data_IF_597769623640
#
_entry.id   IF_597769623640
#
_cell.length_a   1.000
_cell.length_b   1.000
_cell.length_c   1.000
_cell.angle_alpha   90.00
_cell.angle_beta   90.00
_cell.angle_gamma   90.00
#
_symmetry.space_group_name_H-M   'P 1'
#
loop_
_entity.id
_entity.type
_entity.pdbx_description
1 polymer ?
#
# COMPACT_ATOMS: atom_id res chain seq x y z
N UNK A 1 0.14 -7.18 10.63
CA UNK A 1 -0.46 -7.09 9.39
C UNK A 1 -1.26 -5.65 9.85
N UNK A 2 -1.31 -5.07 8.29
CA UNK A 2 -2.13 -4.08 8.37
C UNK A 2 -3.85 -4.20 9.10
N UNK A 3 -3.92 -3.10 9.82
CA UNK A 3 -5.56 -3.39 10.63
C UNK A 3 -6.23 -2.38 9.76
N UNK A 4 -6.79 -3.20 9.18
CA UNK A 4 -8.01 -2.42 8.60
C UNK A 4 -9.50 -3.31 8.77
N UNK A 5 -10.19 -2.70 8.80
CA UNK A 5 -11.83 -3.10 8.93
C UNK A 5 -12.38 -3.98 8.31
N UNK A 6 -12.29 -3.10 6.59
CA UNK A 6 -12.48 -3.72 5.59
C UNK A 6 -11.72 -4.41 4.55
N UNK A 7 -10.69 -2.76 4.16
CA UNK A 7 -9.98 -3.22 3.18
C UNK A 7 -8.05 -3.91 3.91
N UNK A 8 -7.80 -5.16 3.62
CA UNK A 8 -6.22 -5.29 3.73
C UNK A 8 -5.37 -4.94 2.68
N UNK A 9 -3.67 -4.30 2.77
CA UNK A 9 -3.02 -4.66 2.00
C UNK A 9 -1.66 -5.31 2.17
N UNK A 10 -0.90 -6.00 1.42
CA UNK A 10 -0.24 -6.80 1.35
C UNK A 10 0.94 -6.23 0.37
N UNK A 11 2.27 -6.05 0.86
CA UNK A 11 3.31 -5.87 0.03
C UNK A 11 4.31 -6.54 -0.10
N UNK A 12 5.23 -6.96 -1.07
CA UNK A 12 6.31 -7.70 -1.34
C UNK A 12 7.48 -6.85 -0.44
N UNK A 13 8.05 -8.18 0.43
CA UNK A 13 9.38 -7.31 1.34
C UNK A 13 10.59 -6.42 0.93
N UNK A 14 10.52 -6.80 -0.69
CA UNK A 14 11.62 -6.10 -1.52
C UNK A 14 10.92 -4.66 -1.78
N UNK A 15 9.89 -4.87 -2.07
CA UNK A 15 9.20 -3.75 -2.83
C UNK A 15 8.86 -2.43 -1.66
N UNK A 16 8.63 -2.81 -0.50
CA UNK A 16 8.39 -1.96 0.85
C UNK A 16 9.84 -1.46 1.18
N UNK A 17 10.82 -2.21 1.13
CA UNK A 17 12.33 -2.09 1.28
C UNK A 17 12.96 -0.91 0.08
N UNK A 18 12.62 -0.57 -0.82
CA UNK A 18 12.73 0.07 -2.29
C UNK A 18 12.30 1.39 -2.22
N UNK A 19 13.26 2.46 -1.77
CA UNK A 19 12.85 3.55 -1.56
C UNK A 19 12.56 4.74 -2.75
N UNK A 20 12.70 3.98 -4.09
CA UNK A 20 11.86 4.38 -5.02
C UNK A 20 10.39 3.76 -5.07
N UNK A 21 10.51 3.02 -4.68
CA UNK A 21 9.05 2.06 -4.95
C UNK A 21 8.27 2.90 -3.68
N UNK A 22 8.55 3.14 -2.97
CA UNK A 22 7.94 3.35 -1.62
C UNK A 22 7.09 4.63 -1.80
N UNK A 23 8.31 5.60 -2.69
CA UNK A 23 8.12 7.20 -3.33
C UNK A 23 6.72 6.54 -4.28
N UNK A 24 7.11 5.69 -5.14
CA UNK A 24 5.65 5.33 -6.36
C UNK A 24 4.60 5.03 -5.70
N UNK A 25 4.71 4.13 -4.89
CA UNK A 25 3.41 3.60 -4.01
C UNK A 25 2.42 5.09 -3.17
N UNK A 26 3.40 5.74 -2.44
CA UNK A 26 2.90 6.94 -2.36
C UNK A 26 2.38 7.98 -3.19
N UNK A 27 3.04 8.33 -3.88
CA UNK A 27 2.51 9.22 -4.95
C UNK A 27 0.72 8.63 -5.75
N UNK A 28 1.03 7.48 -6.22
CA UNK A 28 -0.16 6.77 -7.26
C UNK A 28 -1.42 6.35 -6.16
N UNK A 29 -1.32 6.48 -4.62
CA UNK A 29 -2.33 6.15 -3.74
C UNK A 29 -3.10 7.09 -3.67
N UNK A 30 -4.26 7.28 -4.06
CA UNK A 30 -5.31 9.01 -3.76
C UNK A 30 -5.64 8.94 -2.25
N UNK A 31 -5.49 8.01 -1.38
CA UNK A 31 -6.51 8.30 -0.54
C UNK A 31 -4.79 8.04 1.18
N UNK A 32 -3.60 8.12 0.54
CA UNK A 32 -2.45 7.79 1.59
C UNK A 32 -2.46 6.77 2.12
N UNK A 33 -2.55 5.93 1.31
CA UNK A 33 -2.74 4.47 2.32
C UNK A 33 -1.03 3.55 2.37
N UNK A 34 0.01 4.83 1.22
CA UNK A 34 1.39 4.28 1.67
C UNK A 34 2.16 5.65 1.95
N UNK A 35 3.17 5.45 3.01
CA UNK A 35 4.24 6.67 3.14
C UNK A 35 5.53 6.05 3.47
N UNK A 36 7.05 7.04 3.20
CA UNK A 36 7.64 6.74 2.75
C UNK A 36 8.52 7.13 4.46
N UNK A 37 9.12 6.43 5.40
CA UNK A 37 9.82 6.33 6.30
C UNK A 37 10.76 7.18 6.13
N UNK A 38 11.67 7.80 6.94
CA UNK A 38 12.73 8.69 7.68
C UNK A 38 14.12 7.40 7.15
N UNK A 39 14.26 6.12 6.93
CA UNK A 39 14.95 5.06 6.18
C UNK A 39 14.72 4.99 5.02
N UNK A 40 13.62 5.87 4.20
CA UNK A 40 13.36 5.47 2.73
C UNK A 40 12.35 4.42 2.86
N UNK A 41 12.07 3.49 3.26
CA UNK A 41 11.09 2.49 3.55
C UNK A 41 9.82 2.72 3.24
N UNK A 42 8.92 1.70 3.00
CA UNK A 42 7.10 2.11 3.20
C UNK A 42 6.67 1.83 4.50
N UNK A 43 6.33 2.73 4.57
CA UNK A 43 4.89 2.22 5.87
C UNK A 43 3.37 2.15 4.81
N UNK A 44 2.55 1.65 5.71
CA UNK A 44 1.35 1.20 5.48
C UNK A 44 0.61 2.66 6.63
N UNK A 45 -0.04 3.28 6.22
CA UNK A 45 -0.65 3.78 6.83
C UNK A 45 -2.35 3.22 7.12
N UNK A 46 -1.99 2.69 8.35
CA UNK A 46 -3.39 1.65 8.47
C UNK A 46 -4.89 2.58 8.84
N UNK A 47 -4.63 3.61 9.57
CA UNK A 47 -5.79 4.69 9.32
C UNK A 47 -6.93 4.76 8.25
N UNK A 48 -5.65 4.66 6.81
CA UNK A 48 -6.35 5.28 5.75
C UNK A 48 -6.61 3.87 5.07
N UNK A 49 -6.71 2.29 5.15
CA UNK A 49 -7.01 1.19 4.55
C UNK A 49 -8.41 1.56 4.23
N UNK A 50 -9.41 2.07 4.91
CA UNK A 50 -10.59 1.69 4.48
C UNK A 50 -11.34 2.50 4.03
N UNK A 51 -10.13 3.82 3.13
CA UNK A 51 -10.40 4.72 2.48
C UNK A 51 -10.48 4.09 1.31
N UNK A 52 -9.18 2.85 1.06
CA UNK A 52 -9.49 1.82 -0.38
C UNK A 52 -10.52 2.40 -1.15
N UNK A 53 -10.54 2.83 -2.67
CA UNK A 53 -11.55 2.82 -3.87
C UNK A 53 -11.15 1.59 -4.63
N UNK A 54 -10.38 0.64 -4.44
CA UNK A 54 -10.38 0.18 -5.21
C UNK A 54 -9.91 0.55 -6.51
N UNK A 55 -9.14 1.33 -7.06
CA UNK A 55 -8.35 2.03 -8.45
C UNK A 55 -7.58 1.52 -9.15
N UNK A 56 -6.76 -0.21 -8.34
CA UNK A 56 -5.87 -0.91 -8.52
C UNK A 56 -4.46 -0.33 -9.26
N UNK A 57 -4.52 1.16 -8.88
CA UNK A 57 -3.16 2.16 -8.63
C UNK A 57 -1.97 1.37 -8.38
N UNK A 58 -1.61 1.00 -7.10
CA UNK A 58 -0.97 0.41 -6.34
C UNK A 58 -0.12 -0.84 -6.96
N UNK A 59 -1.50 -1.64 -7.58
CA UNK A 59 -1.06 -3.15 -8.03
C UNK A 59 -0.39 -2.67 -9.24
N UNK A 60 -0.94 -1.96 -10.45
CA UNK A 60 -0.19 -1.45 -11.38
C UNK A 60 1.31 -1.41 -11.08
N UNK A 61 1.24 -0.36 -10.18
CA UNK A 61 2.35 0.20 -9.52
C UNK A 61 4.01 -0.33 -9.38
N UNK A 62 3.46 -2.08 -8.89
CA UNK A 62 3.90 -2.97 -8.73
C UNK A 62 3.21 -4.52 -8.85
N UNK A 63 2.87 -4.72 -10.19
CA UNK A 63 2.42 -5.38 -10.88
C UNK A 63 3.04 -7.00 -9.60
N UNK A 64 2.03 -7.68 -9.60
CA UNK A 64 1.96 -9.19 -8.58
C UNK A 64 3.30 -9.07 -7.27
N UNK A 65 3.35 -7.46 -6.85
CA UNK A 65 3.73 -7.40 -5.84
C UNK A 65 3.67 -6.44 -4.76
N UNK A 66 1.99 -6.26 -4.94
CA UNK A 66 1.03 -5.56 -4.30
C UNK A 66 -0.13 -6.15 -4.48
N UNK A 67 -0.69 -6.57 -2.89
CA UNK A 67 -2.33 -7.09 -3.09
C UNK A 67 -3.38 -6.36 -2.61
N UNK A 68 -4.18 -5.74 -2.76
CA UNK A 68 -5.61 -5.23 -1.89
C UNK A 68 -6.65 -6.19 -1.58
N UNK A 69 -6.76 -6.73 0.01
CA UNK A 69 -7.30 -8.10 0.40
C UNK A 69 -8.51 -7.38 0.99
N UNK A 70 -9.77 -7.83 0.32
CA UNK A 70 -11.18 -7.48 1.29
C UNK A 70 -10.91 -8.53 2.11
N UNK A 71 -11.75 -7.96 3.52
CA UNK A 71 -12.00 -8.76 4.52
C UNK A 71 -13.07 -8.90 4.92
N UNK A 72 -13.72 -8.51 3.92
CA UNK A 72 -15.03 -9.25 3.94
C UNK A 72 -15.32 -10.22 3.11
N UNK A 73 -16.49 -11.20 3.13
CA UNK A 73 -16.92 -12.10 2.73
C UNK A 73 -18.15 -11.31 1.57
#
# INVERSE_FOLDING_TARGET
MANGMFIGVEVDPKVAADAAMAKKLTEVCPVNIFAVKPDGTLRIVEENLDECTLCDLCVQAAPGKVRVVKLYE
#
